data_IF_357143269597
#
_entry.id   IF_357143269597
#
_cell.length_a   1.000
_cell.length_b   1.000
_cell.length_c   1.000
_cell.angle_alpha   90.00
_cell.angle_beta   90.00
_cell.angle_gamma   90.00
#
_symmetry.space_group_name_H-M   'P 1'
#
loop_
_entity.id
_entity.type
_entity.pdbx_description
1 polymer ?
#
# COMPACT_ATOMS: atom_id res chain seq x y z
N UNK A 1 -8.58 4.94 -4.70
CA UNK A 1 -8.15 5.27 -2.99
C UNK A 1 -8.80 3.56 -2.83
N UNK A 2 -7.90 2.70 -2.10
CA UNK A 2 -8.00 1.40 -1.29
C UNK A 2 -9.10 1.56 -0.35
N UNK A 3 -9.79 1.10 -0.11
CA UNK A 3 -10.47 0.57 1.09
C UNK A 3 -9.79 -0.37 1.59
N UNK A 4 -10.20 -0.02 3.30
CA UNK A 4 -9.36 -0.95 4.58
C UNK A 4 -10.28 -2.53 4.16
N UNK A 5 -10.99 -3.29 3.94
CA UNK A 5 -11.39 -3.86 3.15
C UNK A 5 -10.79 -5.11 2.34
N UNK A 6 -10.57 -3.78 1.42
CA UNK A 6 -9.60 -4.21 -0.20
C UNK A 6 -7.91 -4.82 0.45
N UNK A 7 -7.68 -3.67 1.09
CA UNK A 7 -6.44 -3.92 2.33
C UNK A 7 -6.02 -5.06 2.57
N UNK A 8 -6.90 -5.47 3.54
CA UNK A 8 -7.16 -6.89 4.24
C UNK A 8 -7.00 -8.06 3.62
N UNK A 9 -7.93 -7.62 2.07
CA UNK A 9 -7.70 -9.13 1.53
C UNK A 9 -6.75 -9.06 0.52
N UNK A 10 -6.18 -8.15 0.00
CA UNK A 10 -4.83 -7.94 -0.56
C UNK A 10 -3.59 -8.72 0.33
N UNK A 11 -3.55 -8.48 1.42
CA UNK A 11 -2.37 -8.82 2.21
C UNK A 11 -3.06 -10.37 3.30
N UNK A 12 -3.95 -10.67 2.80
CA UNK A 12 -4.35 -12.07 3.02
C UNK A 12 -3.77 -13.03 1.56
N UNK A 13 -4.26 -12.48 0.86
CA UNK A 13 -3.71 -13.53 -0.33
C UNK A 13 -2.04 -13.12 -0.20
N UNK A 14 -1.44 -12.18 0.62
CA UNK A 14 -0.05 -11.62 -0.18
C UNK A 14 0.33 -13.27 1.41
N UNK A 15 -0.37 -13.89 1.63
CA UNK A 15 0.30 -14.92 3.25
C UNK A 15 0.35 -13.98 4.34
N UNK A 16 0.39 -12.62 4.47
CA UNK A 16 0.40 -11.93 5.78
C UNK A 16 -0.47 -12.39 6.97
N UNK A 17 0.23 -12.91 8.10
CA UNK A 17 -0.68 -13.48 8.83
C UNK A 17 -1.57 -12.06 9.62
N UNK A 18 -2.25 -12.66 10.57
CA UNK A 18 -3.07 -11.41 11.47
C UNK A 18 -3.82 -10.55 10.64
N UNK A 19 -4.61 -11.24 9.47
CA UNK A 19 -5.69 -9.82 8.54
C UNK A 19 -6.36 -10.52 8.18
N UNK A 20 -7.34 -11.67 9.03
CA UNK A 20 -8.26 -12.20 8.71
C UNK A 20 -9.37 -11.65 9.41
N UNK A 21 -10.91 -11.88 9.18
CA UNK A 21 -11.90 -10.88 9.33
C UNK A 21 -12.43 -11.17 10.96
N UNK A 22 -11.52 -11.16 11.74
CA UNK A 22 -12.20 -11.49 13.20
C UNK A 22 -11.01 -10.90 14.16
N UNK A 23 -9.92 -9.92 13.81
CA UNK A 23 -9.00 -9.37 15.09
C UNK A 23 -9.43 -8.07 15.07
N UNK A 24 -10.28 -8.30 16.39
CA UNK A 24 -11.19 -6.93 16.76
C UNK A 24 -9.51 -6.16 17.54
N UNK A 25 -9.81 -4.34 16.50
CA UNK A 25 -9.49 -3.43 16.84
C UNK A 25 -7.77 -3.39 17.16
N UNK A 26 -7.01 -3.00 16.21
CA UNK A 26 -5.98 -1.80 16.26
C UNK A 26 -4.54 -2.47 17.12
N UNK A 27 -4.38 -3.28 17.19
CA UNK A 27 -3.39 -3.97 17.69
C UNK A 27 -2.52 -5.14 17.00
N UNK A 28 -3.25 -5.18 15.73
CA UNK A 28 -2.33 -5.98 14.93
C UNK A 28 -0.79 -5.76 14.62
N UNK A 29 0.50 -5.93 15.30
CA UNK A 29 1.22 -5.61 14.73
C UNK A 29 2.14 -6.60 13.33
N UNK A 30 1.59 -5.59 12.23
CA UNK A 30 1.94 -5.99 10.98
C UNK A 30 3.46 -6.71 10.97
N UNK A 31 3.46 -8.01 10.18
CA UNK A 31 4.98 -8.08 10.21
C UNK A 31 4.79 -8.86 8.59
N UNK A 32 5.34 -7.82 7.79
CA UNK A 32 5.59 -8.31 6.31
C UNK A 32 6.96 -8.63 6.12
N UNK A 33 6.62 -9.83 5.38
CA UNK A 33 7.93 -10.47 4.45
C UNK A 33 8.46 -9.60 3.22
N UNK A 34 9.87 -9.57 2.95
CA UNK A 34 10.00 -8.99 1.95
C UNK A 34 9.63 -9.17 0.11
N UNK A 35 8.93 -10.76 0.50
CA UNK A 35 8.47 -11.49 -0.45
C UNK A 35 6.95 -10.94 -1.03
N UNK A 36 6.29 -10.80 0.53
CA UNK A 36 4.78 -10.29 0.88
C UNK A 36 4.59 -8.84 0.53
N UNK A 37 5.64 -8.43 0.70
CA UNK A 37 5.97 -6.68 0.19
C UNK A 37 6.11 -6.73 -0.85
N UNK A 38 6.76 -7.53 -1.40
CA UNK A 38 6.60 -7.02 -3.28
C UNK A 38 5.42 -7.48 -3.91
N UNK A 39 5.29 -8.57 -3.50
CA UNK A 39 3.83 -9.07 -4.06
C UNK A 39 3.00 -7.98 -3.80
N UNK A 40 2.84 -7.51 -2.90
CA UNK A 40 1.65 -6.84 -2.53
C UNK A 40 1.93 -5.24 -3.73
N UNK A 41 2.52 -4.76 -3.54
CA UNK A 41 2.94 -3.86 -4.33
C UNK A 41 2.90 -3.70 -6.01
N UNK A 42 3.22 -4.85 -6.52
CA UNK A 42 3.22 -5.65 -7.45
C UNK A 42 1.84 -5.57 -7.93
N UNK A 43 1.14 -5.61 -7.28
CA UNK A 43 -0.75 -6.23 -7.37
C UNK A 43 -1.25 -4.86 -6.98
N UNK A 44 -0.95 -3.81 -6.34
CA UNK A 44 -1.23 -2.74 -5.96
C UNK A 44 -1.53 -1.75 -7.66
N UNK A 45 0.09 -1.56 -8.17
CA UNK A 45 -0.45 -1.24 -9.23
C UNK A 45 -0.96 -2.12 -10.53
N UNK A 46 -0.73 -3.27 -10.29
CA UNK A 46 -1.43 -4.36 -11.51
C UNK A 46 -2.90 -4.30 -11.84
N UNK A 47 -3.78 -4.10 -10.33
CA UNK A 47 -4.97 -4.64 -10.08
C UNK A 47 -6.02 -3.00 -10.25
N UNK A 48 -5.04 -2.08 -9.33
CA UNK A 48 -5.51 -1.32 -8.90
C UNK A 48 -5.25 0.38 -9.45
N UNK A 49 -3.75 -0.03 -10.25
CA UNK A 49 -3.50 1.65 -10.78
C UNK A 49 -2.53 2.29 -9.42
N UNK A 50 -2.38 1.59 -8.55
CA UNK A 50 -1.63 2.26 -7.41
C UNK A 50 -0.12 2.28 -7.66
N UNK A 51 0.88 2.86 -8.07
CA UNK A 51 2.08 2.60 -8.00
C UNK A 51 2.54 3.24 -6.38
N UNK A 52 2.87 2.96 -5.82
CA UNK A 52 4.24 3.37 -4.43
C UNK A 52 5.18 2.80 -4.19
N UNK A 53 6.24 3.33 -4.36
CA UNK A 53 7.75 3.03 -4.00
C UNK A 53 7.93 3.29 -2.38
N UNK A 54 8.01 2.76 -1.36
CA UNK A 54 8.07 3.23 0.21
C UNK A 54 9.62 2.95 0.46
N UNK A 55 10.09 4.31 0.80
CA UNK A 55 11.50 4.18 1.02
C UNK A 55 11.97 3.95 2.66
N UNK A 56 13.01 3.28 2.48
CA UNK A 56 13.54 2.62 3.90
C UNK A 56 12.68 3.00 5.34
N UNK A 57 12.90 4.51 5.11
CA UNK A 57 12.32 4.98 6.48
C UNK A 57 10.69 5.27 6.18
N UNK A 58 9.98 5.05 5.73
CA UNK A 58 8.49 4.90 5.14
C UNK A 58 7.76 3.07 5.62
N UNK A 59 8.64 2.37 5.54
CA UNK A 59 8.90 0.81 5.69
C UNK A 59 8.73 1.22 7.22
N UNK A 60 9.19 1.78 7.91
CA UNK A 60 10.18 1.26 9.31
C UNK A 60 8.17 1.83 10.01
N UNK A 61 7.39 2.61 9.57
CA UNK A 61 6.13 3.28 9.34
C UNK A 61 5.26 2.12 9.82
N UNK A 62 5.54 1.63 9.01
CA UNK A 62 4.48 0.12 8.21
C UNK A 62 4.31 -1.29 9.55
N UNK A 63 3.92 -0.47 10.60
CA UNK A 63 4.25 -1.58 11.84
C UNK A 63 2.04 -1.78 12.09
N UNK A 64 1.64 -1.47 11.63
CA UNK A 64 0.55 -1.74 11.83
C UNK A 64 -0.69 -1.41 10.00
N UNK A 65 -1.75 -2.16 10.12
CA UNK A 65 -2.45 -2.05 9.04
C UNK A 65 -3.32 -1.14 9.03
N UNK A 66 -3.29 -0.27 9.93
CA UNK A 66 -4.14 1.28 9.92
C UNK A 66 -2.63 2.01 9.24
N UNK A 67 -1.48 2.19 9.93
CA UNK A 67 -0.37 2.67 9.39
C UNK A 67 -0.66 2.42 7.69
N UNK A 68 -0.12 1.19 7.61
CA UNK A 68 -0.26 1.10 6.30
C UNK A 68 -1.37 1.64 5.26
N UNK A 69 -2.79 1.36 5.77
CA UNK A 69 -3.82 1.82 5.29
C UNK A 69 -3.46 3.86 5.24
N UNK A 70 -3.07 4.26 6.24
CA UNK A 70 -3.11 6.26 6.02
C UNK A 70 -1.80 6.24 5.00
N UNK A 71 -0.93 5.48 4.73
CA UNK A 71 0.42 5.51 3.76
C UNK A 71 -0.56 5.48 2.62
N UNK A 72 -1.26 4.81 2.32
CA UNK A 72 -1.58 4.30 1.10
C UNK A 72 -2.69 5.45 0.11
N UNK A 73 -3.37 6.20 1.26
CA UNK A 73 -3.85 7.00 1.57
C UNK A 73 -3.16 8.63 0.85
N UNK A 74 -2.08 8.12 1.53
CA UNK A 74 -1.07 9.77 1.68
C UNK A 74 -0.30 9.54 0.16
N UNK A 75 0.09 8.32 0.08
CA UNK A 75 1.08 7.88 -1.18
C UNK A 75 -0.05 7.92 -2.58
N UNK A 76 -0.73 7.54 -2.47
CA UNK A 76 -1.98 7.88 -3.76
C UNK A 76 -2.41 9.35 -4.19
N UNK A 77 -2.47 10.63 -3.08
CA UNK A 77 -1.86 11.49 -3.49
C UNK A 77 -1.07 11.68 -4.70
N UNK A 78 0.34 11.68 -3.90
CA UNK A 78 1.22 12.03 -4.88
C UNK A 78 1.69 11.41 -5.98
N UNK A 79 1.48 10.22 -6.28
CA UNK A 79 1.06 9.10 -7.34
C UNK A 79 0.37 9.91 -8.52
N UNK A 80 -1.11 10.76 -8.20
CA UNK A 80 -1.71 11.86 -8.93
C UNK A 80 -1.34 12.78 -9.48
N UNK A 81 -0.10 13.66 -8.71
CA UNK A 81 0.49 14.80 -8.86
C UNK A 81 1.94 14.46 -9.76
N UNK A 82 1.97 13.20 -9.76
CA UNK A 82 3.47 13.28 -10.30
C UNK A 82 3.13 12.10 -11.66
N UNK A 83 1.72 12.31 -12.01
CA UNK A 83 1.19 11.80 -13.55
C UNK A 83 0.34 12.80 -14.16
N UNK A 84 0.07 13.82 -13.20
CA UNK A 84 -0.60 15.40 -13.73
C UNK A 84 0.98 16.31 -14.55
N UNK A 85 1.92 16.31 -13.53
CA UNK A 85 3.06 16.56 -13.49
C UNK A 85 4.19 16.17 -15.22
N UNK A 86 3.92 14.64 -15.33
CA UNK A 86 4.34 14.46 -16.21
C UNK A 86 4.04 14.74 -17.84
N UNK A 87 2.93 15.21 -17.48
CA UNK A 87 1.89 15.80 -18.99
C UNK A 87 2.77 17.04 -19.70
N UNK A 88 3.73 17.00 -19.16
CA UNK A 88 4.24 18.74 -19.66
C UNK A 88 5.79 18.86 -19.70
N UNK A 89 6.31 17.64 -21.27
CA UNK A 89 7.56 18.46 -21.27
C UNK A 89 7.24 17.53 -23.05
N UNK A 90 6.91 18.06 -24.37
CA UNK A 90 7.25 17.69 -25.35
C UNK A 90 6.51 18.74 -26.25
N UNK A 91 6.20 19.91 -26.39
CA UNK A 91 5.68 20.74 -27.37
C UNK A 91 6.99 22.24 -27.27
N UNK A 92 7.25 22.10 -28.53
CA UNK A 92 8.64 22.75 -29.37
C UNK A 92 9.58 22.30 -29.51
#
# INVERSE_FOLDING_TARGET
MISMTVLRSLLAEAGVPGVGEETEEQADELVIDSFALVWFLYVLEERHGVWVDPRDEELTELTSIASLHDYLLRAGRRASEIRAGSGVQSGC
#
